data_IF_509478442906
#
_entry.id   IF_509478442906
#
_cell.length_a   1.000
_cell.length_b   1.000
_cell.length_c   1.000
_cell.angle_alpha   90.00
_cell.angle_beta   90.00
_cell.angle_gamma   90.00
#
_symmetry.space_group_name_H-M   'P 1'
#
loop_
_entity.id
_entity.type
_entity.pdbx_description
1 polymer ?
#
# COMPACT_ATOMS: atom_id res chain seq x y z
N UNK A 1 -7.84 1.32 -12.34
CA UNK A 1 -6.97 2.08 -12.21
C UNK A 1 -5.53 1.63 -12.37
N UNK A 2 -4.49 1.95 -13.15
CA UNK A 2 -3.37 0.76 -13.34
C UNK A 2 -2.29 1.40 -12.33
N UNK A 3 -1.51 0.42 -12.18
CA UNK A 3 -0.13 0.45 -10.89
C UNK A 3 0.57 1.77 -10.91
N UNK A 4 0.59 2.39 -12.07
CA UNK A 4 1.54 3.26 -12.45
C UNK A 4 0.40 4.92 -12.26
N UNK A 5 -0.55 4.80 -12.32
CA UNK A 5 -1.22 5.67 -11.76
C UNK A 5 -1.67 5.88 -10.30
N UNK A 6 -1.72 4.58 -9.95
CA UNK A 6 -1.99 4.36 -8.37
C UNK A 6 -1.14 4.95 -7.62
N UNK A 7 0.69 4.46 -8.32
CA UNK A 7 1.83 5.04 -7.81
C UNK A 7 1.74 6.31 -7.77
N UNK A 8 1.90 6.79 -8.79
CA UNK A 8 1.62 8.69 -8.92
C UNK A 8 0.92 9.14 -8.02
N UNK A 9 -0.47 9.05 -7.93
CA UNK A 9 -1.50 9.51 -6.86
C UNK A 9 -0.85 9.06 -5.06
N UNK A 10 -0.05 7.80 -4.83
CA UNK A 10 0.17 7.45 -3.90
C UNK A 10 1.49 8.34 -3.14
N UNK A 11 2.19 8.75 -4.45
CA UNK A 11 4.02 9.45 -4.47
C UNK A 11 4.73 8.79 -4.18
N UNK A 12 4.55 7.36 -4.64
CA UNK A 12 5.42 6.54 -4.52
C UNK A 12 6.02 5.92 -6.02
N UNK A 13 7.15 4.97 -6.13
CA UNK A 13 7.62 4.04 -7.68
C UNK A 13 6.33 3.35 -8.01
N UNK A 14 6.49 3.08 -8.72
CA UNK A 14 5.42 1.68 -9.37
C UNK A 14 6.20 0.75 -9.00
N UNK A 15 7.39 0.41 -9.29
CA UNK A 15 8.27 -0.55 -8.40
C UNK A 15 7.79 -1.15 -6.83
N UNK A 16 7.44 -0.17 -5.99
CA UNK A 16 7.17 -0.38 -4.63
C UNK A 16 5.62 -0.32 -4.58
N UNK A 17 4.48 -0.30 -5.61
CA UNK A 17 3.06 -0.90 -5.65
C UNK A 17 3.27 -2.13 -6.33
N UNK A 18 4.39 -2.31 -7.34
CA UNK A 18 4.48 -3.89 -7.34
C UNK A 18 5.05 -4.97 -6.13
N UNK A 19 6.16 -4.14 -5.15
CA UNK A 19 6.31 -5.59 -3.92
C UNK A 19 5.48 -5.23 -3.05
N UNK A 20 4.81 -3.84 -3.26
CA UNK A 20 3.20 -4.34 -2.29
C UNK A 20 2.53 -5.53 -2.51
N UNK A 21 2.12 -5.20 -3.90
CA UNK A 21 1.29 -6.49 -4.76
C UNK A 21 1.75 -7.74 -4.54
N UNK A 22 3.45 -7.99 -4.66
CA UNK A 22 3.62 -8.81 -4.30
C UNK A 22 3.76 -9.93 -2.68
N UNK A 23 3.30 -8.67 -1.80
CA UNK A 23 3.57 -9.36 -0.49
C UNK A 23 4.76 -9.01 0.25
N UNK A 24 5.12 -8.07 -0.32
CA UNK A 24 6.52 -8.05 0.41
C UNK A 24 6.20 -6.99 1.79
N UNK A 25 7.46 -6.55 2.61
CA UNK A 25 6.92 -5.86 3.91
C UNK A 25 7.62 -4.25 3.41
N UNK A 26 6.24 -3.40 3.79
CA UNK A 26 7.10 -1.59 3.28
C UNK A 26 6.46 -0.95 4.17
N UNK A 27 6.89 0.14 4.71
CA UNK A 27 6.79 1.00 5.42
C UNK A 27 5.13 1.33 5.83
N UNK A 28 5.10 1.95 7.27
CA UNK A 28 3.47 2.47 7.29
C UNK A 28 3.34 3.54 6.64
N UNK A 29 4.38 4.05 6.25
CA UNK A 29 4.15 5.48 5.41
C UNK A 29 3.66 5.15 4.23
N UNK A 30 4.06 4.48 3.44
CA UNK A 30 4.38 3.77 1.83
C UNK A 30 2.64 3.20 2.29
N UNK A 31 2.03 2.30 3.44
CA UNK A 31 0.72 1.85 3.28
C UNK A 31 -0.30 2.70 2.97
N UNK A 32 -0.04 3.76 4.41
CA UNK A 32 -1.01 4.88 4.67
C UNK A 32 -1.31 5.67 2.98
N UNK A 33 -0.33 6.22 2.42
CA UNK A 33 -0.24 6.91 1.32
C UNK A 33 -0.90 6.03 -0.01
N UNK A 34 -0.80 4.74 0.03
CA UNK A 34 -1.38 3.65 -0.86
C UNK A 34 -3.02 3.57 -0.34
N UNK A 35 -3.60 3.84 0.69
CA UNK A 35 -4.91 3.85 1.39
C UNK A 35 -5.51 5.33 0.91
N UNK A 36 -4.65 6.18 1.40
CA UNK A 36 -5.40 7.44 0.69
C UNK A 36 -5.62 7.29 -0.75
N UNK A 37 -4.58 7.29 -1.45
CA UNK A 37 -4.75 7.17 -2.74
C UNK A 37 -5.52 6.51 -3.35
N UNK A 38 -6.11 5.62 -2.48
CA UNK A 38 -7.46 4.35 -3.09
C UNK A 38 -8.82 5.21 -2.15
N UNK A 39 -8.54 6.09 -1.47
CA UNK A 39 -9.48 6.62 -0.99
C UNK A 39 -10.57 6.01 0.46
N UNK A 40 -9.66 5.39 0.90
CA UNK A 40 -9.59 4.81 2.23
C UNK A 40 -9.29 4.83 3.14
N UNK A 41 -10.22 4.68 4.29
CA UNK A 41 -9.40 5.05 6.07
C UNK A 41 -7.89 4.18 6.10
N UNK A 42 -7.55 5.12 7.14
CA UNK A 42 -5.87 4.38 8.00
C UNK A 42 -7.22 2.81 8.38
N UNK A 43 -8.37 2.96 8.71
CA UNK A 43 -8.18 1.63 9.45
C UNK A 43 -8.41 0.37 8.57
N UNK A 44 -8.74 0.80 7.41
CA UNK A 44 -8.78 -0.58 6.12
C UNK A 44 -7.23 -0.84 5.81
N UNK A 45 -6.39 -0.76 6.86
CA UNK A 45 -5.15 -1.07 6.23
C UNK A 45 -4.45 -2.60 6.68
N UNK A 46 -5.21 -3.25 7.50
CA UNK A 46 -5.38 -4.56 8.05
C UNK A 46 -5.99 -5.50 6.38
N UNK A 47 -7.47 -5.10 6.08
CA UNK A 47 -8.00 -5.87 5.13
C UNK A 47 -6.99 -5.49 3.90
N UNK A 48 -6.80 -4.43 3.85
CA UNK A 48 -6.16 -4.29 2.03
C UNK A 48 -4.24 -4.93 1.78
N UNK A 49 -4.03 -4.95 2.99
CA UNK A 49 -2.26 -5.38 3.41
C UNK A 49 -2.29 -6.36 4.14
N UNK A 50 -3.52 -7.44 4.34
CA UNK A 50 -3.36 -8.49 5.30
C UNK A 50 -2.50 -8.44 6.89
N UNK A 51 -2.15 -9.23 7.61
CA UNK A 51 -1.91 -8.93 9.33
C UNK A 51 -0.31 -8.63 8.88
N UNK A 52 0.25 -7.92 9.83
CA UNK A 52 1.76 -7.68 9.46
C UNK A 52 2.75 -9.05 10.01
N UNK A 53 3.32 -9.79 9.17
CA UNK A 53 3.93 -10.87 9.48
C UNK A 53 4.44 -11.18 10.70
N UNK A 54 5.26 -9.80 11.40
CA UNK A 54 5.47 -10.01 12.67
C UNK A 54 4.49 -9.85 13.72
N UNK A 55 3.80 -10.00 13.52
CA UNK A 55 2.46 -9.57 14.67
C UNK A 55 1.99 -11.39 15.58
N UNK A 56 3.05 -12.39 15.12
CA UNK A 56 2.64 -13.34 15.74
C UNK A 56 3.98 -14.27 16.56
#
# INVERSE_FOLDING_TARGET
MSKAELARRAGVSPLTINRVESGWPCRMDTKRKILEALGLSPSAREEVFGPDPEAS
#
